data_IF_336639982640
#
_entry.id   IF_336639982640
#
_cell.length_a   1.000
_cell.length_b   1.000
_cell.length_c   1.000
_cell.angle_alpha   90.00
_cell.angle_beta   90.00
_cell.angle_gamma   90.00
#
_symmetry.space_group_name_H-M   'P 1'
#
loop_
_entity.id
_entity.type
_entity.pdbx_description
1 polymer ?
#
# COMPACT_ATOMS: atom_id res chain seq x y z
N UNK A 1 -31.61 -42.70 -6.07
CA UNK A 1 -31.72 -41.74 -5.34
C UNK A 1 -30.26 -41.22 -4.43
N UNK A 2 -30.54 -42.52 -3.34
CA UNK A 2 -29.57 -42.27 -2.11
C UNK A 2 -28.19 -41.96 -2.29
N UNK A 3 -27.62 -42.43 -3.45
CA UNK A 3 -26.15 -42.30 -3.82
C UNK A 3 -26.05 -40.73 -4.82
N UNK A 4 -27.20 -40.01 -5.14
CA UNK A 4 -26.91 -38.43 -5.85
C UNK A 4 -27.12 -37.52 -4.62
N UNK A 5 -27.80 -38.19 -3.28
CA UNK A 5 -27.71 -37.07 -2.08
C UNK A 5 -26.11 -37.09 -1.48
N UNK A 6 -25.84 -37.97 -1.74
CA UNK A 6 -24.22 -38.17 -1.01
C UNK A 6 -23.13 -37.29 -1.72
N UNK A 7 -23.40 -36.85 -3.00
CA UNK A 7 -22.58 -36.51 -3.64
C UNK A 7 -22.69 -35.12 -3.93
N UNK A 8 -24.12 -34.65 -3.50
CA UNK A 8 -24.54 -32.83 -3.02
C UNK A 8 -23.63 -32.73 -2.20
N UNK A 9 -23.86 -33.61 -0.72
CA UNK A 9 -23.36 -33.30 0.48
C UNK A 9 -22.03 -32.98 0.41
N UNK A 10 -21.47 -33.61 -0.35
CA UNK A 10 -19.68 -33.76 -0.24
C UNK A 10 -19.78 -32.27 -0.89
N UNK A 11 -20.64 -31.07 -1.78
CA UNK A 11 -19.61 -30.47 -2.66
C UNK A 11 -20.36 -29.68 -1.75
N UNK A 12 -21.29 -29.30 -0.91
CA UNK A 12 -21.48 -28.02 0.27
C UNK A 12 -20.34 -27.95 1.52
N UNK A 13 -19.39 -28.78 1.57
CA UNK A 13 -18.45 -28.98 2.41
C UNK A 13 -16.73 -28.31 2.14
N UNK A 14 -16.84 -28.21 0.80
CA UNK A 14 -15.48 -27.29 0.04
C UNK A 14 -15.91 -25.74 0.22
N UNK A 15 -16.47 -24.75 0.91
CA UNK A 15 -16.86 -23.61 1.61
C UNK A 15 -15.64 -23.18 2.41
N UNK A 16 -14.52 -22.85 2.43
CA UNK A 16 -13.92 -22.59 3.19
C UNK A 16 -13.85 -20.93 3.54
N UNK A 17 -14.67 -20.27 4.77
CA UNK A 17 -14.48 -18.86 4.72
C UNK A 17 -13.70 -18.84 4.98
N UNK A 18 -12.47 -17.92 4.41
CA UNK A 18 -11.16 -17.33 5.15
C UNK A 18 -11.56 -16.01 5.86
N UNK A 19 -11.97 -16.42 6.90
CA UNK A 19 -12.22 -15.33 7.94
C UNK A 19 -11.12 -14.14 8.07
N UNK A 20 -10.56 -13.34 7.20
CA UNK A 20 -10.41 -12.15 7.15
C UNK A 20 -10.52 -11.72 8.72
N UNK A 21 -10.32 -12.12 9.62
CA UNK A 21 -10.34 -11.53 10.65
C UNK A 21 -8.45 -10.31 11.23
N UNK A 22 -9.56 -9.46 10.12
CA UNK A 22 -8.12 -8.49 9.59
C UNK A 22 -7.87 -7.66 11.01
N UNK A 23 -8.05 -7.93 12.63
CA UNK A 23 -8.48 -7.52 13.39
C UNK A 23 -7.14 -7.04 14.40
N UNK A 24 -6.58 -6.04 13.82
CA UNK A 24 -5.58 -5.33 14.29
C UNK A 24 -6.57 -4.40 15.58
N UNK A 25 -6.77 -4.85 16.77
CA UNK A 25 -7.58 -4.30 17.84
C UNK A 25 -6.33 -3.12 18.19
N UNK A 26 -6.55 -2.35 17.45
CA UNK A 26 -5.41 -0.83 18.10
C UNK A 26 -6.10 -0.13 19.21
N UNK A 27 -7.03 -1.10 19.47
CA UNK A 27 -7.79 -0.53 21.24
C UNK A 27 -8.95 0.11 20.71
N UNK A 28 -8.76 1.29 20.45
CA UNK A 28 -9.39 2.70 19.93
C UNK A 28 -10.10 3.27 19.17
N UNK A 29 -9.10 2.68 17.74
CA UNK A 29 -9.70 2.59 16.27
C UNK A 29 -10.01 1.75 15.78
N UNK A 30 -10.99 1.77 14.99
CA UNK A 30 -12.28 1.06 14.05
C UNK A 30 -11.79 0.97 13.20
N UNK A 31 -10.14 0.46 12.43
CA UNK A 31 -9.65 0.35 11.34
C UNK A 31 -10.64 -0.48 10.01
N UNK A 32 -10.41 -1.13 8.86
CA UNK A 32 -10.51 -1.85 8.03
C UNK A 32 -9.96 -1.84 7.19
N UNK A 33 -9.60 -2.75 6.58
CA UNK A 33 -8.89 -3.35 5.38
C UNK A 33 -9.65 -2.32 4.27
N UNK A 34 -8.15 -1.73 3.40
CA UNK A 34 -9.18 -1.47 2.04
C UNK A 34 -8.00 -2.08 0.73
N UNK A 35 -8.53 -2.49 -0.37
CA UNK A 35 -7.26 -2.84 -1.22
C UNK A 35 -6.67 -1.71 -1.84
N UNK A 36 -5.91 -0.69 -1.72
CA UNK A 36 -5.42 0.85 -1.88
C UNK A 36 -4.83 0.26 -3.65
N UNK A 37 -5.19 0.40 -4.40
CA UNK A 37 -4.73 0.00 -6.03
C UNK A 37 -2.77 0.72 -5.68
N UNK A 38 -2.26 0.10 -5.98
CA UNK A 38 -0.69 0.44 -6.32
C UNK A 38 -0.15 -0.17 -7.58
N UNK A 39 0.35 0.78 -8.66
CA UNK A 39 1.22 0.20 -9.87
C UNK A 39 2.19 0.02 -9.77
N UNK A 40 2.49 -1.26 -9.85
CA UNK A 40 3.81 -1.82 -9.30
C UNK A 40 4.51 -1.98 -10.91
N UNK A 41 6.32 -1.89 -10.77
CA UNK A 41 7.11 -2.23 -11.54
C UNK A 41 7.90 -2.53 -11.60
N UNK A 42 9.10 -2.93 -11.98
CA UNK A 42 10.94 -3.32 -11.42
C UNK A 42 11.20 -1.86 -11.10
N UNK A 43 12.67 -1.97 -10.00
CA UNK A 43 12.73 -0.77 -9.49
C UNK A 43 13.01 0.28 -10.49
N UNK A 44 13.59 0.12 -11.71
CA UNK A 44 14.33 0.64 -12.98
C UNK A 44 12.99 1.15 -13.78
N UNK A 45 12.00 0.34 -13.95
CA UNK A 45 10.91 1.08 -14.63
C UNK A 45 10.30 2.05 -13.82
N UNK A 46 10.16 2.25 -12.13
CA UNK A 46 9.93 3.37 -11.57
C UNK A 46 10.25 4.46 -11.49
N UNK A 47 11.51 4.24 -11.56
CA UNK A 47 12.97 4.82 -11.64
C UNK A 47 12.91 5.98 -12.92
N UNK A 48 12.35 5.49 -13.88
CA UNK A 48 12.24 6.07 -15.30
C UNK A 48 10.98 6.67 -15.23
N UNK A 49 9.75 6.15 -14.74
CA UNK A 49 8.84 7.09 -14.65
C UNK A 49 9.12 8.22 -13.67
N UNK A 50 9.64 7.64 -12.91
CA UNK A 50 10.48 9.24 -11.62
C UNK A 50 10.84 10.54 -12.37
N UNK A 51 11.80 9.91 -13.17
CA UNK A 51 12.83 10.40 -14.30
C UNK A 51 11.75 11.51 -15.25
N UNK A 52 11.07 10.82 -15.65
CA UNK A 52 10.36 11.30 -16.90
C UNK A 52 9.63 12.63 -16.67
N UNK A 53 8.75 12.54 -15.54
CA UNK A 53 7.97 13.10 -14.50
C UNK A 53 8.57 14.77 -13.66
N UNK A 54 10.06 14.46 -13.81
CA UNK A 54 10.68 15.33 -13.05
C UNK A 54 10.62 15.29 -11.77
N UNK A 55 10.01 14.00 -11.03
CA UNK A 55 10.42 13.87 -9.75
C UNK A 55 12.12 14.07 -8.94
N UNK A 56 11.65 14.60 -7.64
CA UNK A 56 13.05 14.42 -6.90
C UNK A 56 12.17 13.41 -5.61
N UNK A 57 13.06 12.65 -5.31
CA UNK A 57 12.54 12.29 -3.53
C UNK A 57 12.71 13.25 -2.13
N UNK A 58 11.47 13.69 -1.73
CA UNK A 58 11.58 14.92 -0.84
C UNK A 58 12.02 14.20 0.73
N UNK A 59 11.57 12.67 0.97
CA UNK A 59 11.66 11.67 2.14
C UNK A 59 11.81 10.33 2.06
N UNK A 60 12.72 9.51 3.07
CA UNK A 60 12.50 7.93 2.76
C UNK A 60 11.91 7.89 4.11
N UNK A 61 11.60 6.65 4.78
CA UNK A 61 11.18 6.00 5.64
C UNK A 61 11.28 4.66 5.58
N UNK A 62 11.24 4.15 6.59
CA UNK A 62 10.91 2.11 6.57
C UNK A 62 9.61 2.18 7.77
N UNK A 63 9.06 1.32 6.96
CA UNK A 63 7.57 0.28 7.62
C UNK A 63 8.36 -1.20 8.25
N UNK A 64 7.74 -0.79 9.51
CA UNK A 64 8.20 -1.85 10.48
C UNK A 64 7.38 -2.68 11.29
N UNK A 65 7.90 -3.54 11.19
CA UNK A 65 6.64 -4.96 12.08
C UNK A 65 6.03 -4.70 13.15
N UNK A 66 4.51 -4.56 13.08
CA UNK A 66 3.87 -4.31 14.21
C UNK A 66 2.83 -2.54 14.59
N UNK A 67 3.95 -2.24 13.54
CA UNK A 67 4.33 0.03 13.40
C UNK A 67 5.10 -0.02 14.42
N UNK A 68 6.18 -0.51 14.74
CA UNK A 68 6.72 -0.41 16.32
C UNK A 68 8.00 0.27 15.40
N UNK A 69 8.41 1.69 15.89
CA UNK A 69 10.17 2.24 16.04
C UNK A 69 10.68 1.08 15.73
N UNK A 70 10.95 -0.23 17.07
CA UNK A 70 12.07 -0.89 17.25
C UNK A 70 12.13 -1.83 16.50
N UNK A 71 10.64 -2.32 15.35
CA UNK A 71 10.29 -3.59 14.81
C UNK A 71 11.17 -3.41 13.51
N UNK A 72 11.40 -4.78 12.91
CA UNK A 72 12.04 -4.86 11.78
C UNK A 72 11.25 -4.31 10.49
N UNK A 73 12.56 -3.32 9.98
CA UNK A 73 11.83 -3.08 8.64
C UNK A 73 11.44 -4.04 7.90
N UNK A 74 10.02 -3.61 7.19
CA UNK A 74 9.74 -4.62 6.11
C UNK A 74 9.19 -3.96 4.94
N UNK A 75 9.37 -2.70 4.54
CA UNK A 75 9.33 -2.06 3.69
C UNK A 75 9.68 -0.81 3.36
N UNK A 76 10.49 -0.03 2.97
CA UNK A 76 10.96 1.56 2.42
C UNK A 76 9.77 2.27 1.66
N UNK A 77 9.51 3.22 2.39
CA UNK A 77 8.50 4.35 1.90
C UNK A 77 9.51 5.55 1.03
N UNK A 78 9.48 5.97 -0.23
CA UNK A 78 10.12 7.13 -0.64
C UNK A 78 8.72 7.93 -1.08
N UNK A 79 8.84 9.24 -0.63
CA UNK A 79 8.00 10.48 -0.71
C UNK A 79 8.71 11.25 -2.24
N UNK A 80 7.70 11.81 -2.78
CA UNK A 80 8.34 12.45 -4.12
C UNK A 80 7.74 13.98 -4.39
N UNK A 81 8.33 14.26 -4.72
CA UNK A 81 7.54 15.92 -5.47
C UNK A 81 8.35 16.35 -6.77
N UNK A 82 7.69 17.48 -7.55
CA UNK A 82 7.89 17.70 -8.86
C UNK A 82 7.34 19.09 -8.20
N UNK A 83 8.37 20.30 -9.13
CA UNK A 83 7.70 21.69 -9.01
C UNK A 83 6.53 21.94 -9.89
N UNK A 84 5.88 20.88 -10.72
CA UNK A 84 4.66 20.93 -10.91
C UNK A 84 3.15 20.68 -10.02
N UNK A 85 4.17 20.77 -9.28
CA UNK A 85 2.81 20.86 -7.71
C UNK A 85 2.68 19.16 -7.75
N UNK A 86 3.11 18.04 -8.20
CA UNK A 86 2.70 16.99 -7.95
C UNK A 86 3.16 16.30 -7.13
N UNK A 87 2.67 14.83 -6.35
CA UNK A 87 3.05 13.94 -5.35
C UNK A 87 2.91 13.17 -5.78
N UNK A 88 3.98 11.83 -5.22
CA UNK A 88 3.82 10.51 -5.33
C UNK A 88 4.74 10.13 -4.71
N UNK A 89 4.20 8.86 -3.94
CA UNK A 89 4.47 8.01 -2.81
C UNK A 89 5.17 6.32 -3.34
N UNK A 90 6.11 5.81 -3.31
CA UNK A 90 6.51 4.72 -3.66
C UNK A 90 6.67 4.02 -2.25
N UNK A 91 6.74 2.28 -2.95
CA UNK A 91 7.16 1.52 -1.61
C UNK A 91 7.95 0.32 -2.28
N UNK A 92 9.29 0.17 -1.28
CA UNK A 92 10.10 -0.98 -2.23
C UNK A 92 10.07 -2.01 -0.67
N UNK A 93 10.21 -3.01 -1.05
CA UNK A 93 9.87 -4.72 -0.41
C UNK A 93 11.39 -5.06 -0.43
N UNK A 94 11.70 -5.45 0.67
CA UNK A 94 13.43 -5.97 0.86
C UNK A 94 13.88 -7.17 -0.05
N UNK A 95 12.89 -7.82 -0.51
CA UNK A 95 13.58 -8.67 -1.47
C UNK A 95 13.88 -7.80 -3.22
N UNK A 96 13.41 -6.59 -3.19
CA UNK A 96 14.19 -5.80 -4.33
C UNK A 96 13.71 -5.78 -5.78
N UNK A 97 12.76 -6.95 -5.74
CA UNK A 97 12.63 -7.00 -7.24
C UNK A 97 11.20 -6.05 -7.47
N UNK A 98 10.55 -5.68 -6.68
CA UNK A 98 9.19 -4.79 -6.85
C UNK A 98 9.58 -3.46 -6.35
N UNK A 99 9.38 -2.11 -6.93
CA UNK A 99 8.81 -0.95 -6.69
C UNK A 99 7.24 -0.57 -6.96
N UNK A 100 6.43 -0.35 -5.78
CA UNK A 100 5.04 0.03 -6.48
C UNK A 100 4.69 1.54 -5.81
N UNK A 101 4.22 2.17 -6.95
CA UNK A 101 3.73 3.41 -6.67
C UNK A 101 2.36 3.40 -5.74
N UNK A 102 2.05 4.36 -4.69
CA UNK A 102 0.83 3.71 -4.12
C UNK A 102 0.03 5.02 -4.48
N UNK A 103 0.14 5.98 -4.61
CA UNK A 103 -0.40 7.34 -5.50
C UNK A 103 0.65 7.57 -6.30
N UNK A 104 0.15 8.58 -7.10
CA UNK A 104 -0.02 9.85 -7.77
C UNK A 104 -0.85 10.89 -8.15
N UNK A 105 -0.63 11.93 -7.53
CA UNK A 105 -1.81 13.35 -7.04
C UNK A 105 -1.05 14.54 -7.51
N UNK A 106 -2.26 15.51 -7.96
CA UNK A 106 -1.91 16.75 -8.39
C UNK A 106 -2.40 17.65 -7.68
N UNK A 107 -2.35 18.73 -8.20
CA UNK A 107 -2.53 20.24 -7.36
C UNK A 107 -2.25 20.14 -5.77
N UNK A 108 -1.00 20.28 -6.04
CA UNK A 108 -0.58 20.54 -3.99
C UNK A 108 -0.29 21.57 -3.70
N UNK A 109 -0.89 22.04 -2.56
CA UNK A 109 -0.79 22.99 -2.11
C UNK A 109 -0.39 22.45 -0.33
N UNK A 110 0.88 23.81 -0.24
CA UNK A 110 1.10 23.41 1.57
C UNK A 110 0.13 23.85 2.31
N UNK A 111 0.18 23.47 3.58
CA UNK A 111 -0.65 24.22 4.84
C UNK A 111 0.73 24.42 5.81
N UNK A 112 1.19 25.98 5.80
CA UNK A 112 1.56 26.43 6.91
C UNK A 112 0.60 27.29 7.95
N UNK A 113 1.05 26.85 8.89
CA UNK A 113 0.53 27.57 10.17
C UNK A 113 -1.15 26.93 10.28
N UNK A 114 -1.31 26.02 9.97
CA UNK A 114 -3.32 25.85 9.46
C UNK A 114 -4.06 26.43 8.40
N UNK A 115 -3.03 27.06 7.74
CA UNK A 115 -3.98 27.93 6.32
C UNK A 115 -3.17 27.26 4.98
N UNK A 116 -3.80 27.20 4.05
CA UNK A 116 -3.62 26.68 2.98
C UNK A 116 -2.51 27.59 2.33
N UNK A 117 -1.53 28.18 1.71
CA UNK A 117 -0.59 28.31 0.82
C UNK A 117 -0.39 28.49 -0.37
N UNK A 118 -1.24 29.13 -1.02
CA UNK A 118 -1.36 29.05 -2.57
C UNK A 118 0.65 29.23 -3.32
#
# INVERSE_FOLDING_TARGET
MKKLILLFTLLLTSYVFADHNSKYDLGQYNFYFLDLPGVCGTPAEVEKYTTAHEFEPTEVSLGRTDSSPDGQPVYMITMWANDKGERLATIDIPQGSERCMVFHSFNTTKIENGELTK
#
